data_IF_520090943022
#
_entry.id   IF_520090943022
#
_cell.length_a   1.000
_cell.length_b   1.000
_cell.length_c   1.000
_cell.angle_alpha   90.00
_cell.angle_beta   90.00
_cell.angle_gamma   90.00
#
_symmetry.space_group_name_H-M   'P 1'
#
loop_
_entity.id
_entity.type
_entity.pdbx_description
1 polymer ?
#
# COMPACT_ATOMS: atom_id res chain seq x y z
N UNK A 1 -9.66 -46.51 -3.95
CA UNK A 1 -10.50 -45.54 -3.63
C UNK A 1 -9.74 -44.22 -3.08
N UNK A 2 -9.01 -44.82 -2.21
CA UNK A 2 -8.28 -43.52 -1.39
C UNK A 2 -7.40 -42.45 -2.34
N UNK A 3 -7.14 -43.42 -3.58
CA UNK A 3 -6.43 -42.51 -4.41
C UNK A 3 -7.17 -41.75 -5.50
N UNK A 4 -8.42 -42.06 -5.66
CA UNK A 4 -9.45 -41.23 -6.52
C UNK A 4 -9.53 -39.77 -5.94
N UNK A 5 -9.72 -40.52 -4.28
CA UNK A 5 -10.03 -38.83 -3.64
C UNK A 5 -8.77 -38.10 -3.62
N UNK A 6 -7.47 -38.34 -3.32
CA UNK A 6 -6.54 -37.57 -3.21
C UNK A 6 -5.99 -36.96 -4.55
N UNK A 7 -6.26 -37.59 -5.72
CA UNK A 7 -6.50 -36.90 -6.88
C UNK A 7 -7.73 -35.97 -7.14
N UNK A 8 -8.57 -36.00 -6.90
CA UNK A 8 -9.87 -35.42 -6.96
C UNK A 8 -9.68 -33.92 -6.10
N UNK A 9 -8.96 -34.34 -4.77
CA UNK A 9 -8.48 -33.03 -3.62
C UNK A 9 -7.08 -32.22 -4.30
N UNK A 10 -6.12 -32.90 -5.06
CA UNK A 10 -5.13 -32.19 -5.96
C UNK A 10 -6.24 -31.04 -7.26
N UNK A 11 -6.55 -32.11 -7.86
CA UNK A 11 -7.29 -31.16 -8.71
C UNK A 11 -8.33 -30.45 -8.07
N UNK A 12 -9.31 -30.65 -7.22
CA UNK A 12 -10.28 -29.26 -6.81
C UNK A 12 -9.01 -27.98 -5.83
N UNK A 13 -8.08 -27.96 -5.37
CA UNK A 13 -7.37 -27.56 -4.89
C UNK A 13 -6.43 -26.12 -6.01
N UNK A 14 -6.19 -27.48 -7.53
CA UNK A 14 -5.36 -26.68 -8.37
C UNK A 14 -6.17 -25.89 -8.86
N UNK A 15 -7.27 -26.16 -9.12
CA UNK A 15 -8.54 -25.30 -9.88
C UNK A 15 -8.58 -24.01 -8.90
N UNK A 16 -8.86 -24.26 -7.46
CA UNK A 16 -9.18 -23.35 -6.50
C UNK A 16 -7.84 -21.87 -6.48
N UNK A 17 -6.32 -22.66 -6.26
CA UNK A 17 -5.42 -21.73 -6.57
C UNK A 17 -5.14 -20.93 -8.08
N UNK A 18 -5.70 -21.62 -9.21
CA UNK A 18 -5.26 -20.88 -10.29
C UNK A 18 -6.52 -19.67 -10.66
N UNK A 19 -7.78 -19.96 -10.30
CA UNK A 19 -8.74 -19.10 -9.82
C UNK A 19 -8.54 -17.85 -9.32
N UNK A 20 -8.04 -18.53 -7.97
CA UNK A 20 -7.16 -16.96 -7.56
C UNK A 20 -6.22 -16.31 -7.62
N UNK A 21 -5.51 -17.31 -8.54
CA UNK A 21 -4.18 -16.02 -9.20
C UNK A 21 -4.77 -15.80 -10.10
N UNK A 22 -5.89 -15.78 -10.72
CA UNK A 22 -6.03 -15.26 -12.04
C UNK A 22 -6.81 -14.13 -12.19
N UNK A 23 -7.99 -14.44 -10.69
CA UNK A 23 -8.45 -12.99 -10.78
C UNK A 23 -7.26 -12.16 -9.82
N UNK A 24 -6.82 -12.28 -9.19
CA UNK A 24 -5.56 -11.55 -8.61
C UNK A 24 -4.93 -10.30 -9.36
N UNK A 25 -4.80 -11.46 -10.64
CA UNK A 25 -3.81 -10.72 -12.22
C UNK A 25 -4.79 -10.13 -12.79
N UNK A 26 -6.24 -10.23 -12.85
CA UNK A 26 -7.03 -9.50 -13.23
C UNK A 26 -7.57 -8.15 -12.69
N UNK A 27 -7.00 -7.97 -11.17
CA UNK A 27 -7.82 -7.34 -10.67
C UNK A 27 -5.81 -6.07 -10.34
N UNK A 28 -5.31 -6.77 -10.94
CA UNK A 28 -3.95 -5.95 -10.90
C UNK A 28 -4.45 -5.13 -12.26
N UNK A 29 -4.36 -5.97 -13.04
CA UNK A 29 -5.24 -5.29 -14.57
C UNK A 29 -6.30 -4.42 -14.57
N UNK A 30 -7.22 -4.31 -13.94
CA UNK A 30 -7.79 -3.20 -13.44
C UNK A 30 -7.72 -2.20 -13.53
N UNK A 31 -6.49 -1.90 -11.48
CA UNK A 31 -5.67 -1.10 -11.11
C UNK A 31 -5.32 -0.23 -12.03
N UNK A 32 -4.47 -1.07 -12.86
CA UNK A 32 -3.39 -0.22 -14.12
C UNK A 32 -4.63 0.12 -15.03
N UNK A 33 -5.32 -0.34 -15.71
CA UNK A 33 -6.46 0.19 -16.44
C UNK A 33 -7.15 1.81 -15.84
N UNK A 34 -7.63 1.59 -14.84
CA UNK A 34 -8.52 2.67 -13.91
C UNK A 34 -7.22 3.60 -13.92
N UNK A 35 -6.25 3.68 -13.14
CA UNK A 35 -5.06 4.78 -13.00
C UNK A 35 -5.29 5.12 -14.55
N UNK A 36 -4.39 4.38 -15.39
CA UNK A 36 -4.15 4.83 -17.37
C UNK A 36 -5.40 5.54 -17.79
N UNK A 37 -6.50 5.33 -17.02
CA UNK A 37 -7.75 6.13 -17.64
C UNK A 37 -8.25 8.06 -17.06
N UNK A 38 -7.51 7.64 -15.08
CA UNK A 38 -7.52 8.90 -14.34
C UNK A 38 -6.37 10.06 -14.64
N UNK A 39 -5.51 8.89 -15.25
CA UNK A 39 -4.60 9.99 -16.34
C UNK A 39 -4.64 10.84 -17.43
N UNK A 40 -5.74 10.69 -18.13
CA UNK A 40 -6.10 11.33 -19.39
C UNK A 40 -6.00 10.66 -20.53
N UNK A 41 -5.65 9.06 -20.06
CA UNK A 41 -5.30 8.07 -21.16
C UNK A 41 -6.52 7.89 -22.08
N UNK A 42 -6.61 7.37 -23.36
CA UNK A 42 -7.41 6.95 -23.78
C UNK A 42 -8.26 5.05 -23.60
N UNK A 43 -9.17 4.90 -23.39
CA UNK A 43 -9.19 3.35 -23.28
C UNK A 43 -8.54 2.48 -24.19
N UNK A 44 -7.69 2.69 -25.33
CA UNK A 44 -6.96 1.81 -25.76
C UNK A 44 -5.87 1.74 -25.37
N UNK A 45 -5.15 2.95 -24.91
CA UNK A 45 -3.81 3.11 -24.29
C UNK A 45 -3.80 2.46 -23.01
N UNK A 46 -4.81 2.46 -22.26
CA UNK A 46 -4.64 1.79 -21.35
C UNK A 46 -5.19 0.62 -21.03
N UNK A 47 -5.98 0.13 -21.92
CA UNK A 47 -6.04 -1.46 -22.09
C UNK A 47 -4.50 -2.18 -22.59
N UNK A 48 -3.90 -1.32 -23.61
CA UNK A 48 -2.51 -1.77 -23.84
C UNK A 48 -1.40 -1.53 -22.52
N UNK A 49 -1.94 -1.18 -22.17
CA UNK A 49 -0.52 -1.01 -21.08
C UNK A 49 -1.29 -1.60 -19.93
N UNK A 50 -2.26 -1.81 -19.36
CA UNK A 50 -2.51 -2.96 -18.52
C UNK A 50 -2.61 -4.50 -18.73
N UNK A 51 -2.12 -4.42 -20.61
CA UNK A 51 -1.90 -6.09 -21.22
C UNK A 51 -0.11 -5.88 -20.63
N UNK A 52 0.41 -4.92 -20.99
CA UNK A 52 1.70 -5.33 -21.45
C UNK A 52 2.81 -5.09 -20.05
N UNK A 53 2.12 -4.60 -18.83
CA UNK A 53 2.74 -4.84 -17.60
C UNK A 53 2.24 -5.91 -16.87
N UNK A 54 1.31 -6.43 -17.65
CA UNK A 54 1.16 -7.64 -16.86
C UNK A 54 1.60 -8.77 -17.59
N UNK A 55 2.05 -9.13 -18.82
CA UNK A 55 2.58 -9.94 -18.99
C UNK A 55 4.11 -9.97 -18.69
N UNK A 56 5.41 -9.23 -17.89
CA UNK A 56 6.13 -9.30 -17.30
C UNK A 56 6.42 -9.68 -16.02
N UNK A 57 5.42 -10.88 -15.68
CA UNK A 57 5.49 -11.07 -14.15
C UNK A 57 6.31 -11.29 -13.22
N UNK A 58 7.84 -11.20 -13.94
CA UNK A 58 9.10 -11.68 -13.10
C UNK A 58 9.46 -9.99 -12.99
N UNK A 59 9.40 -9.33 -13.82
CA UNK A 59 9.94 -7.71 -13.20
C UNK A 59 9.03 -6.95 -11.71
N UNK A 60 10.58 -6.62 -11.60
CA UNK A 60 10.43 -5.89 -10.31
C UNK A 60 9.28 -4.84 -10.27
N UNK A 61 8.89 -4.08 -11.49
CA UNK A 61 8.41 -3.33 -11.89
C UNK A 61 6.71 -3.73 -11.65
N UNK A 62 6.28 -5.29 -12.14
CA UNK A 62 4.93 -5.50 -11.83
C UNK A 62 4.91 -5.83 -10.24
N UNK A 63 5.70 -6.56 -9.72
CA UNK A 63 5.68 -6.83 -8.13
C UNK A 63 5.40 -5.65 -7.55
N UNK A 64 5.89 -4.63 -8.05
CA UNK A 64 5.51 -3.32 -7.14
C UNK A 64 3.93 -2.75 -7.49
N UNK A 65 3.69 -2.84 -8.79
CA UNK A 65 2.23 -2.44 -9.18
C UNK A 65 1.24 -3.67 -8.62
N UNK A 66 1.70 -4.95 -8.35
CA UNK A 66 0.83 -5.76 -7.70
C UNK A 66 0.81 -5.49 -5.93
N UNK A 67 1.78 -5.05 -5.65
CA UNK A 67 1.69 -4.00 -4.30
C UNK A 67 1.15 -2.96 -3.96
N UNK A 68 1.26 -1.90 -5.07
CA UNK A 68 -0.01 -1.18 -4.98
C UNK A 68 -1.31 -1.21 -4.95
N UNK A 69 -1.44 -1.95 -6.23
CA UNK A 69 -3.08 -2.43 -6.36
C UNK A 69 -3.64 -3.46 -5.23
N UNK A 70 -2.49 -4.32 -4.22
CA UNK A 70 -2.70 -4.72 -3.40
C UNK A 70 -3.71 -3.69 -2.09
N UNK A 71 -2.70 -2.86 -1.90
CA UNK A 71 -2.55 -1.95 -1.08
C UNK A 71 -3.61 -0.61 -1.54
N UNK A 72 -3.67 -0.46 -2.73
CA UNK A 72 -5.36 0.25 -2.86
C UNK A 72 -6.59 -0.73 -2.42
N UNK A 73 -6.61 -1.94 -3.12
CA UNK A 73 -7.94 -2.66 -2.72
C UNK A 73 -8.04 -3.09 -1.36
N UNK A 74 -7.21 -3.34 -0.39
CA UNK A 74 -7.19 -3.03 1.05
C UNK A 74 -8.33 -2.19 1.45
N UNK A 75 -7.26 -0.74 1.06
CA UNK A 75 -7.81 0.81 1.85
C UNK A 75 -9.28 1.26 1.44
N UNK A 76 -9.48 1.09 -0.45
CA UNK A 76 -10.55 1.78 -0.75
C UNK A 76 -11.47 0.40 -0.85
N UNK A 77 -11.16 -0.60 -1.11
CA UNK A 77 -12.22 -1.42 -1.46
C UNK A 77 -12.16 -2.63 -0.30
N UNK A 78 -11.34 -2.82 0.96
CA UNK A 78 -11.97 -3.60 1.74
C UNK A 78 -11.17 -5.29 1.09
N UNK A 79 -10.37 -5.12 0.27
CA UNK A 79 -9.32 -6.45 -0.04
C UNK A 79 -10.81 -6.79 -1.21
N UNK A 80 -11.97 -6.03 -1.36
CA UNK A 80 -12.91 -7.12 -2.52
C UNK A 80 -12.45 -6.54 -3.75
N UNK A 81 -12.35 -7.87 -4.68
CA UNK A 81 -11.71 -7.88 -6.14
C UNK A 81 -13.16 -7.62 -7.33
N UNK A 82 -13.42 -8.17 -6.96
CA UNK A 82 -14.33 -8.37 -7.75
C UNK A 82 -15.51 -6.75 -7.99
N UNK A 83 -15.68 -5.95 -7.04
CA UNK A 83 -16.25 -4.58 -7.48
C UNK A 83 -15.05 -3.66 -8.34
N UNK A 84 -13.83 -3.60 -8.15
CA UNK A 84 -12.83 -2.90 -8.77
C UNK A 84 -12.42 -3.46 -10.72
N UNK A 85 -12.91 -4.63 -10.76
CA UNK A 85 -12.94 -5.43 -11.92
C UNK A 85 -14.10 -4.83 -12.62
N UNK A 86 -15.30 -5.32 -12.02
CA UNK A 86 -16.85 -4.80 -13.01
C UNK A 86 -16.34 -3.40 -13.16
N UNK A 87 -16.19 -2.54 -12.22
CA UNK A 87 -15.74 -0.87 -12.34
C UNK A 87 -15.01 -0.47 -14.09
N UNK A 88 -13.65 -1.26 -14.13
CA UNK A 88 -12.86 -0.99 -15.27
C UNK A 88 -13.86 -1.58 -16.13
N UNK A 89 -14.37 -2.96 -16.14
CA UNK A 89 -15.15 -3.38 -17.25
C UNK A 89 -16.16 -2.84 -17.88
N UNK A 90 -17.13 -1.67 -17.19
CA UNK A 90 -18.05 -0.53 -17.24
C UNK A 90 -17.52 0.07 -17.96
N UNK A 91 -16.18 0.81 -17.81
CA UNK A 91 -15.47 2.15 -18.05
C UNK A 91 -14.64 1.44 -19.49
N UNK A 92 -14.74 0.28 -19.97
CA UNK A 92 -13.99 0.04 -21.26
C UNK A 92 -12.82 -1.23 -21.53
N UNK A 93 -12.14 -1.70 -20.09
CA UNK A 93 -11.41 -2.97 -20.35
C UNK A 93 -11.91 -4.02 -20.70
N UNK A 94 -10.62 -4.56 -21.79
CA UNK A 94 -11.05 -5.73 -22.13
C UNK A 94 -11.14 -6.92 -21.32
N UNK A 95 -11.82 -7.95 -21.03
CA UNK A 95 -12.09 -9.12 -20.01
C UNK A 95 -10.79 -9.72 -20.88
N UNK A 96 -9.53 -10.25 -19.93
CA UNK A 96 -8.95 -11.31 -20.04
C UNK A 96 -9.21 -12.90 -19.35
N UNK A 97 -10.55 -12.66 -18.68
CA UNK A 97 -11.37 -13.88 -17.78
C UNK A 97 -12.70 -14.26 -18.96
N UNK A 98 -13.01 -15.80 -18.32
CA UNK A 98 -13.86 -16.20 -19.06
C UNK A 98 -15.21 -15.49 -19.04
N UNK A 99 -16.39 -15.21 -19.79
CA UNK A 99 -17.25 -14.77 -19.74
C UNK A 99 -18.27 -15.03 -18.09
N UNK A 100 -18.30 -15.98 -17.80
CA UNK A 100 -19.12 -16.51 -16.56
C UNK A 100 -18.47 -15.35 -15.46
N UNK A 101 -17.23 -15.51 -15.40
CA UNK A 101 -16.21 -14.63 -14.18
C UNK A 101 -16.75 -13.19 -14.70
N UNK A 102 -16.94 -12.23 -15.69
CA UNK A 102 -17.43 -10.71 -16.38
C UNK A 102 -18.53 -10.56 -16.08
N UNK A 103 -19.29 -11.96 -15.85
CA UNK A 103 -21.07 -11.41 -15.61
C UNK A 103 -21.34 -11.11 -14.13
N UNK A 104 -19.97 -11.72 -13.20
CA UNK A 104 -19.80 -12.40 -11.66
C UNK A 104 -19.30 -10.32 -11.50
N UNK A 105 -18.38 -10.31 -12.00
CA UNK A 105 -18.21 -8.88 -11.94
C UNK A 105 -18.34 -8.05 -12.24
N UNK A 106 -19.20 -7.81 -13.19
CA UNK A 106 -20.14 -6.81 -13.50
C UNK A 106 -21.71 -6.53 -12.76
N UNK A 107 -22.21 -8.09 -12.40
CA UNK A 107 -22.97 -7.49 -11.08
C UNK A 107 -22.18 -7.22 -9.90
N UNK A 108 -21.28 -6.75 -9.23
CA UNK A 108 -21.07 -6.33 -8.57
C UNK A 108 -21.15 -5.32 -8.30
N UNK A 109 -21.87 -4.70 -7.12
CA UNK A 109 -21.65 -3.11 -6.75
C UNK A 109 -21.04 -2.05 -6.83
N UNK A 110 -21.34 -1.37 -7.38
CA UNK A 110 -20.20 -0.16 -7.36
C UNK A 110 -20.35 0.88 -6.56
N UNK A 111 -19.42 0.72 -5.57
CA UNK A 111 -18.98 1.57 -4.22
C UNK A 111 -18.79 2.92 -4.91
N UNK A 112 -19.47 4.17 -4.28
CA UNK A 112 -19.31 5.10 -4.14
C UNK A 112 -17.55 5.58 -4.18
N UNK A 113 -16.85 5.04 -3.04
CA UNK A 113 -16.03 5.02 -3.38
C UNK A 113 -14.99 5.10 -4.49
N UNK A 114 -15.72 4.20 -5.51
CA UNK A 114 -14.75 3.72 -6.64
C UNK A 114 -15.54 5.01 -7.81
N UNK A 115 -16.21 5.92 -7.88
CA UNK A 115 -16.27 6.68 -8.76
C UNK A 115 -15.92 7.92 -7.90
N UNK A 116 -15.75 8.28 -6.20
CA UNK A 116 -14.71 9.15 -6.09
C UNK A 116 -13.13 9.16 -6.48
N UNK A 117 -12.35 8.08 -6.59
CA UNK A 117 -11.02 7.63 -6.69
C UNK A 117 -10.93 7.46 -8.69
N UNK A 118 -11.78 7.01 -9.41
CA UNK A 118 -11.75 7.43 -10.56
C UNK A 118 -12.95 7.81 -11.33
N UNK A 119 -13.92 8.70 -10.95
CA UNK A 119 -14.79 8.67 -12.22
C UNK A 119 -15.18 10.01 -12.13
N UNK A 120 -13.99 11.02 -11.60
CA UNK A 120 -14.14 12.73 -11.35
C UNK A 120 -12.96 12.94 -13.33
N UNK A 121 -14.04 13.38 -14.48
CA UNK A 121 -13.49 13.38 -15.34
C UNK A 121 -13.63 15.36 -15.52
N UNK A 122 -12.89 15.66 -14.84
CA UNK A 122 -12.93 17.30 -14.92
C UNK A 122 -11.60 18.16 -15.75
N UNK A 123 -11.45 18.18 -16.63
CA UNK A 123 -10.06 19.18 -17.51
C UNK A 123 -9.69 20.17 -16.10
N UNK A 124 -8.66 20.33 -15.80
CA UNK A 124 -7.99 21.53 -14.88
C UNK A 124 -8.12 22.56 -16.01
N UNK A 125 -8.84 23.29 -16.05
CA UNK A 125 -8.49 24.38 -16.23
C UNK A 125 -9.23 25.71 -15.70
N UNK A 126 -7.97 26.81 -14.99
CA UNK A 126 -8.85 28.28 -15.06
C UNK A 126 -8.70 28.09 -13.17
N UNK A 127 -8.35 28.22 -12.14
CA UNK A 127 -8.05 29.40 -10.78
C UNK A 127 -6.86 29.39 -10.71
N UNK A 128 -6.20 30.48 -11.55
CA UNK A 128 -4.68 31.07 -11.04
C UNK A 128 -5.01 32.49 -10.88
N UNK A 129 -5.16 33.08 -9.61
CA UNK A 129 -3.66 33.84 -9.13
C UNK A 129 -3.89 33.77 -8.14
N UNK A 130 -4.53 33.94 -7.34
CA UNK A 130 -4.72 34.00 -5.78
C UNK A 130 -4.45 32.99 -4.82
N UNK A 131 -4.52 31.79 -5.20
CA UNK A 131 -4.51 30.53 -4.35
C UNK A 131 -2.94 29.82 -4.40
N UNK A 132 -2.00 30.54 -5.23
CA UNK A 132 -0.49 29.89 -5.92
C UNK A 132 0.38 29.98 -4.74
N UNK A 133 0.49 31.13 -3.79
CA UNK A 133 1.54 31.08 -2.52
C UNK A 133 0.97 30.52 -1.28
N UNK A 134 -0.41 30.09 -1.18
CA UNK A 134 -1.04 29.00 -0.15
C UNK A 134 -0.49 27.71 -0.53
N UNK A 135 -0.73 27.35 -1.75
CA UNK A 135 -0.59 26.05 -1.89
C UNK A 135 0.95 25.60 -2.55
N UNK A 136 1.45 26.79 -2.95
CA UNK A 136 2.89 26.35 -3.08
C UNK A 136 3.56 25.48 -1.79
N UNK A 137 2.94 26.44 -0.48
CA UNK A 137 3.53 25.84 1.12
C UNK A 137 2.61 24.29 1.47
N UNK A 138 1.89 24.23 0.84
CA UNK A 138 1.34 23.07 1.23
C UNK A 138 1.51 21.90 0.13
N UNK A 139 1.71 22.19 -1.10
CA UNK A 139 2.70 21.33 -1.84
C UNK A 139 3.88 20.80 -1.46
N UNK A 140 4.76 21.60 -1.07
CA UNK A 140 5.92 21.92 -0.80
C UNK A 140 6.03 21.01 0.54
N UNK A 141 5.66 20.95 1.16
CA UNK A 141 4.96 20.36 2.97
C UNK A 141 4.94 19.02 3.01
N UNK A 142 3.66 18.68 1.78
CA UNK A 142 3.01 17.68 1.37
C UNK A 142 4.27 16.86 0.27
N UNK A 143 5.23 16.98 -0.62
CA UNK A 143 6.48 16.81 -0.65
C UNK A 143 7.99 15.91 -0.18
N UNK A 144 8.16 17.37 1.23
CA UNK A 144 8.96 16.86 1.99
C UNK A 144 8.33 15.87 2.72
N UNK A 145 7.38 15.15 3.10
CA UNK A 145 6.67 13.96 3.93
C UNK A 145 6.90 13.09 2.90
N UNK A 146 6.30 12.77 1.74
CA UNK A 146 5.96 12.20 0.72
C UNK A 146 7.35 11.69 0.23
N UNK A 147 8.62 12.76 -0.16
CA UNK A 147 9.99 12.05 0.35
C UNK A 147 10.85 11.32 1.01
N UNK A 148 9.94 11.93 2.46
CA UNK A 148 10.59 11.55 3.37
C UNK A 148 10.07 9.98 3.47
N UNK A 149 9.36 9.71 3.38
CA UNK A 149 8.50 8.58 3.18
C UNK A 149 8.58 7.18 2.02
N UNK A 150 9.00 7.75 0.85
CA UNK A 150 9.45 6.98 -0.30
C UNK A 150 11.04 6.33 0.27
N UNK A 151 12.03 7.87 0.48
CA UNK A 151 13.23 7.45 0.75
C UNK A 151 13.13 6.25 1.64
N UNK A 152 12.55 6.31 2.95
CA UNK A 152 12.70 5.42 4.25
C UNK A 152 12.02 3.93 3.72
N UNK A 153 11.12 4.31 2.90
CA UNK A 153 10.40 2.67 2.03
C UNK A 153 11.99 2.25 1.40
N UNK A 154 12.35 2.99 0.69
CA UNK A 154 13.83 2.25 0.09
C UNK A 154 15.11 1.90 0.82
N UNK A 155 15.49 2.71 1.90
CA UNK A 155 15.98 1.93 3.11
C UNK A 155 16.14 1.08 3.68
N UNK A 156 14.62 1.06 4.10
CA UNK A 156 13.97 -0.66 4.48
C UNK A 156 13.57 -1.45 4.19
N UNK A 157 13.68 -1.02 2.86
CA UNK A 157 13.09 -2.31 1.70
C UNK A 157 14.69 -2.77 1.19
N UNK A 158 15.72 -1.99 1.30
CA UNK A 158 17.00 -2.64 0.35
C UNK A 158 17.17 -2.64 -0.76
N UNK A 159 15.75 -2.03 -1.42
CA UNK A 159 15.57 -1.77 -2.88
C UNK A 159 15.81 -0.08 -3.72
N UNK A 160 16.35 -0.30 -4.43
CA UNK A 160 16.93 0.85 -5.33
C UNK A 160 15.62 1.63 -5.61
N UNK A 161 15.48 3.05 -6.17
CA UNK A 161 14.29 3.50 -6.42
C UNK A 161 14.01 3.48 -7.53
N UNK A 162 14.34 2.44 -8.31
CA UNK A 162 13.85 1.84 -10.09
C UNK A 162 13.64 0.31 -9.37
N UNK A 163 13.42 0.21 -8.52
CA UNK A 163 13.24 -1.34 -8.07
C UNK A 163 11.93 -1.12 -6.86
N UNK A 164 11.54 0.22 -6.67
CA UNK A 164 10.15 0.34 -5.99
C UNK A 164 9.49 1.33 -6.41
N UNK A 165 8.96 1.80 -7.46
CA UNK A 165 7.99 2.96 -7.75
C UNK A 165 6.86 3.43 -6.51
N UNK A 166 7.31 3.80 -5.58
CA UNK A 166 6.42 4.98 -4.51
C UNK A 166 5.64 5.99 -5.17
N UNK A 167 6.82 6.49 -6.00
CA UNK A 167 6.76 7.42 -6.69
C UNK A 167 4.80 7.89 -7.53
N UNK A 168 4.18 6.69 -7.41
CA UNK A 168 3.05 6.51 -7.90
C UNK A 168 1.87 6.90 -6.95
N UNK A 169 2.34 6.67 -5.46
CA UNK A 169 1.90 6.86 -4.26
C UNK A 169 1.62 8.79 -4.01
N UNK A 170 2.43 9.47 -4.59
CA UNK A 170 2.47 11.12 -4.31
C UNK A 170 0.43 11.51 -4.64
N UNK A 171 -0.47 11.15 -5.61
CA UNK A 171 -1.60 11.74 -5.27
C UNK A 171 -2.58 10.65 -4.66
N UNK A 172 -2.16 9.79 -4.10
CA UNK A 172 -2.73 8.10 -3.06
C UNK A 172 -3.64 9.45 -1.88
N UNK A 173 -4.90 9.00 -1.82
CA UNK A 173 -5.75 9.43 -0.99
C UNK A 173 -5.24 8.63 0.68
N UNK A 174 -4.88 7.41 0.80
CA UNK A 174 -4.52 7.47 1.72
C UNK A 174 -3.01 8.11 2.27
N UNK A 175 -2.31 8.35 1.48
CA UNK A 175 -0.81 8.78 2.03
C UNK A 175 -1.20 10.68 2.43
N UNK A 176 -2.06 11.31 1.41
CA UNK A 176 -2.52 12.53 1.99
C UNK A 176 -3.33 12.48 2.93
N UNK A 177 -4.09 11.43 3.53
CA UNK A 177 -4.69 11.04 4.67
C UNK A 177 -3.92 11.21 5.81
N UNK A 178 -3.22 10.79 5.97
CA UNK A 178 -1.84 10.38 6.86
C UNK A 178 -1.21 11.55 6.76
N UNK A 179 -0.23 12.19 6.23
CA UNK A 179 0.12 13.74 6.08
C UNK A 179 -1.07 14.60 6.73
N UNK A 180 -2.57 14.77 6.31
CA UNK A 180 -3.51 15.34 7.05
C UNK A 180 -3.78 15.44 8.56
N UNK A 181 -3.42 14.15 8.99
CA UNK A 181 -3.21 12.95 10.02
C UNK A 181 -2.23 13.48 11.10
N UNK A 182 -0.89 14.41 10.47
CA UNK A 182 0.01 14.35 11.56
C UNK A 182 1.01 13.21 11.60
N UNK A 183 0.31 11.99 10.54
CA UNK A 183 1.20 10.62 10.50
C UNK A 183 2.46 10.76 10.52
N UNK A 184 3.72 10.51 11.62
CA UNK A 184 5.21 9.93 11.29
C UNK A 184 5.19 9.59 10.35
N UNK A 185 5.83 9.96 8.80
CA UNK A 185 6.55 9.24 7.32
C UNK A 185 6.96 8.24 8.08
N UNK A 186 8.36 8.45 8.78
CA UNK A 186 8.85 7.00 8.96
C UNK A 186 8.36 5.95 9.75
N UNK A 187 6.93 6.41 10.53
CA UNK A 187 6.41 5.31 11.07
C UNK A 187 5.84 5.03 9.95
N UNK A 188 5.17 5.71 9.22
CA UNK A 188 4.28 4.65 8.11
C UNK A 188 5.07 4.12 7.14
N UNK A 189 5.96 4.91 6.03
CA UNK A 189 7.08 3.82 5.96
C UNK A 189 7.48 2.05 6.61
N UNK A 190 7.81 2.53 7.62
CA UNK A 190 7.76 1.42 8.40
C UNK A 190 6.46 0.15 8.63
N UNK A 191 5.68 0.71 8.55
CA UNK A 191 3.89 -0.32 8.71
C UNK A 191 3.92 -0.71 7.32
N UNK A 192 4.49 0.39 5.93
CA UNK A 192 3.77 0.28 4.83
C UNK A 192 4.98 -1.08 4.93
N UNK A 193 6.32 -1.06 4.60
CA UNK A 193 7.01 -2.49 4.88
C UNK A 193 6.71 -3.74 5.56
N UNK A 194 6.49 -3.51 6.83
CA UNK A 194 5.99 -4.57 7.83
C UNK A 194 4.92 -5.39 6.97
N UNK A 195 3.97 -4.64 6.32
CA UNK A 195 2.58 -5.00 6.16
C UNK A 195 2.57 -5.77 4.40
N UNK A 196 3.47 -5.26 4.30
CA UNK A 196 3.95 -6.27 2.87
C UNK A 196 5.29 -6.52 2.70
N UNK A 197 5.84 -7.24 3.69
CA UNK A 197 6.56 -8.38 3.92
C UNK A 197 8.36 -7.44 3.35
N UNK A 198 8.45 -6.54 3.12
CA UNK A 198 9.64 -6.00 2.41
C UNK A 198 10.40 -5.49 3.31
N UNK A 199 10.39 -5.45 4.71
CA UNK A 199 11.15 -4.94 5.60
C UNK A 199 12.65 -6.14 5.58
N UNK A 200 13.68 -5.38 4.54
CA UNK A 200 15.19 -5.89 5.18
C UNK A 200 15.54 -5.61 6.52
N UNK A 201 15.82 -4.85 7.01
CA UNK A 201 16.44 -4.45 8.11
C UNK A 201 16.02 -5.46 9.27
N UNK A 202 17.06 -6.12 9.51
CA UNK A 202 16.89 -7.37 11.07
C UNK A 202 17.85 -7.17 11.73
N UNK A 203 17.21 -7.26 13.03
CA UNK A 203 18.02 -6.97 14.32
C UNK A 203 17.94 -8.54 14.57
N UNK A 204 19.34 -8.67 14.69
CA UNK A 204 19.94 -10.19 15.30
C UNK A 204 19.97 -10.73 16.82
N UNK A 205 19.77 -9.63 17.76
CA UNK A 205 19.91 -9.65 19.16
C UNK A 205 19.04 -8.40 19.55
N UNK A 206 18.29 -9.08 20.69
CA UNK A 206 17.03 -7.97 21.44
C UNK A 206 18.00 -6.63 21.63
N UNK A 207 19.28 -6.96 21.93
CA UNK A 207 19.86 -5.87 22.77
C UNK A 207 20.07 -4.84 21.30
N UNK A 208 20.70 -4.66 20.51
CA UNK A 208 20.39 -4.22 19.16
C UNK A 208 19.22 -3.80 18.86
N UNK A 209 18.34 -4.34 19.01
CA UNK A 209 16.68 -4.31 18.59
C UNK A 209 16.34 -2.97 19.80
N UNK A 210 16.48 -3.52 21.29
CA UNK A 210 16.30 -2.47 21.99
C UNK A 210 16.65 -0.83 21.95
N UNK A 211 18.29 -0.63 21.74
CA UNK A 211 18.86 0.30 21.52
C UNK A 211 18.22 0.99 20.41
N UNK A 212 17.54 0.54 19.09
CA UNK A 212 17.13 0.81 18.18
C UNK A 212 15.76 1.35 18.29
N UNK A 213 15.22 0.74 19.02
CA UNK A 213 13.53 0.89 19.67
C UNK A 213 13.82 2.56 20.93
N UNK A 214 15.13 2.46 21.79
CA UNK A 214 15.46 3.91 22.25
C UNK A 214 15.40 4.95 21.57
N UNK A 215 16.19 5.23 20.46
CA UNK A 215 16.72 5.96 19.72
C UNK A 215 15.31 5.94 18.85
N UNK A 216 14.24 5.69 18.11
CA UNK A 216 13.35 5.60 17.66
C UNK A 216 12.01 6.24 18.62
N UNK A 217 11.73 5.74 19.92
CA UNK A 217 11.52 6.55 21.15
C UNK A 217 11.68 7.96 21.31
N UNK A 218 12.82 8.29 21.55
CA UNK A 218 13.10 9.49 21.62
C UNK A 218 12.65 10.49 20.81
N UNK A 219 12.74 10.46 18.82
CA UNK A 219 11.76 10.99 18.43
C UNK A 219 10.58 11.50 18.82
N UNK A 220 9.74 11.39 19.54
CA UNK A 220 8.48 11.41 20.02
C UNK A 220 8.35 12.52 21.30
N UNK A 221 10.25 12.32 22.09
CA UNK A 221 10.07 12.57 23.75
C UNK A 221 10.17 14.40 23.18
N UNK A 222 10.00 15.44 23.22
CA UNK A 222 9.84 16.59 23.47
C UNK A 222 11.69 17.08 24.19
N UNK A 223 12.16 16.48 25.44
CA UNK A 223 13.34 16.53 26.07
C UNK A 223 13.58 15.00 26.54
N UNK A 224 14.68 15.28 26.79
CA UNK A 224 15.29 14.00 27.77
C UNK A 224 15.20 13.67 28.68
N UNK A 225 14.48 14.19 29.62
CA UNK A 225 13.71 13.79 30.93
C UNK A 225 12.22 12.73 30.72
N UNK A 226 11.45 13.55 29.28
CA UNK A 226 10.73 12.81 29.37
C UNK A 226 10.64 11.59 28.64
N UNK A 227 11.76 11.30 27.49
CA UNK A 227 12.25 10.28 27.08
C UNK A 227 12.81 9.12 27.83
N UNK A 228 13.88 9.40 29.47
CA UNK A 228 13.78 8.69 30.44
C UNK A 228 12.83 8.29 31.13
N UNK A 229 12.00 9.06 31.29
CA UNK A 229 10.97 8.47 32.32
C UNK A 229 9.70 7.62 31.52
N UNK A 230 9.91 7.67 29.93
CA UNK A 230 9.00 6.56 29.37
C UNK A 230 9.77 5.77 29.60
N UNK A 231 11.08 5.89 28.87
CA UNK A 231 11.70 4.66 28.80
C UNK A 231 12.47 3.89 30.56
N UNK A 232 12.18 4.68 31.53
CA UNK A 232 12.01 3.69 33.00
C UNK A 232 10.56 2.79 33.48
N UNK A 233 9.32 3.73 32.42
CA UNK A 233 8.08 2.86 32.75
C UNK A 233 7.64 1.86 31.36
N UNK A 234 8.82 1.47 30.48
CA UNK A 234 8.73 0.73 29.44
C UNK A 234 8.69 -0.66 29.66
N UNK A 235 7.48 -1.37 30.05
CA UNK A 235 7.53 -3.08 30.05
C UNK A 235 8.35 -3.64 28.97
N UNK A 236 9.71 -4.09 29.80
CA UNK A 236 10.68 -5.04 28.43
C UNK A 236 10.35 -6.22 28.28
N UNK A 237 9.23 -6.87 28.72
CA UNK A 237 8.31 -8.15 27.84
C UNK A 237 7.62 -7.79 26.72
N UNK A 238 6.80 -6.58 26.77
CA UNK A 238 5.92 -6.35 25.63
C UNK A 238 7.09 -5.85 24.65
N UNK A 239 8.41 -5.37 24.78
CA UNK A 239 9.35 -4.63 23.89
C UNK A 239 10.18 -6.05 23.03
N UNK A 240 10.35 -7.13 24.06
CA UNK A 240 10.57 -8.54 23.71
C UNK A 240 10.19 -8.97 23.13
N UNK A 241 8.75 -9.24 23.27
CA UNK A 241 7.24 -9.87 22.68
C UNK A 241 7.60 -9.07 21.20
N UNK A 242 7.71 -7.70 21.29
CA UNK A 242 7.96 -7.16 19.56
C UNK A 242 9.29 -7.69 18.53
N UNK A 243 10.35 -7.82 19.38
CA UNK A 243 11.10 -8.22 18.72
C UNK A 243 10.86 -9.97 18.63
N UNK A 244 11.21 -10.89 18.93
CA UNK A 244 10.49 -12.34 18.71
C UNK A 244 9.63 -12.36 17.75
N UNK A 245 8.78 -11.34 17.28
CA UNK A 245 7.41 -11.31 16.37
C UNK A 245 8.45 -10.67 15.38
N UNK A 246 9.73 -9.89 15.01
CA UNK A 246 10.33 -9.40 13.99
C UNK A 246 9.26 -7.73 13.74
N UNK A 247 8.69 -7.35 14.57
CA UNK A 247 8.02 -6.29 14.54
C UNK A 247 9.24 -5.14 14.36
N UNK A 248 9.50 -4.18 13.10
CA UNK A 248 10.29 -3.10 13.40
C UNK A 248 10.25 -2.38 14.57
N UNK A 249 11.61 -1.84 14.86
CA UNK A 249 11.78 -1.00 16.07
C UNK A 249 10.66 0.22 16.42
N UNK A 250 10.64 0.70 14.82
CA UNK A 250 9.86 2.37 15.02
C UNK A 250 8.38 1.98 15.10
N UNK A 251 7.75 0.89 14.50
CA UNK A 251 6.53 0.46 14.72
C UNK A 251 6.13 -0.02 16.66
N UNK A 252 7.07 -0.28 17.34
CA UNK A 252 7.25 -0.65 18.36
C UNK A 252 7.20 0.24 19.29
N UNK A 253 8.19 1.71 18.73
CA UNK A 253 8.23 2.80 19.14
C UNK A 253 6.85 3.51 19.68
N UNK A 254 6.57 4.02 18.29
CA UNK A 254 5.15 4.73 17.83
C UNK A 254 3.89 3.85 18.53
N UNK A 255 3.80 2.38 18.47
CA UNK A 255 3.15 1.42 19.27
C UNK A 255 2.79 1.99 21.33
N UNK A 256 4.11 2.26 21.53
CA UNK A 256 4.27 2.28 22.75
C UNK A 256 3.99 4.01 23.22
N UNK A 257 4.45 5.20 22.29
CA UNK A 257 4.42 5.99 22.29
C UNK A 257 2.81 6.69 22.29
N UNK A 258 1.63 5.86 21.56
CA UNK A 258 0.27 6.21 22.01
C UNK A 258 -0.40 5.54 23.01
N UNK A 259 0.77 4.31 23.61
CA UNK A 259 0.23 4.08 24.87
C UNK A 259 0.42 4.93 26.24
N UNK A 260 1.38 5.26 26.13
CA UNK A 260 1.88 6.78 27.27
C UNK A 260 1.85 7.66 27.36
N UNK A 261 0.89 8.32 25.92
CA UNK A 261 0.33 9.44 25.84
C UNK A 261 -1.49 9.50 26.04
N UNK A 262 -1.94 8.10 25.57
CA UNK A 262 -3.74 8.14 26.29
C UNK A 262 -3.89 7.37 27.45
N UNK A 263 -3.46 8.31 27.97
CA UNK A 263 -3.35 7.77 29.73
C UNK A 263 -3.45 9.26 30.24
#
# INVERSE_FOLDING_TARGET
MEIIIIGLLAFAGYKFFRHTTSAGRETVRAYIYLEALKLGGSQQSANRDADTITRDLASDQMRNVVLMAKHQLQTVHGGKQLPIIGYAYRRGMQTAMPSWYRYIALSAPQSIALDIAYGSGIPATKVHEQQADRQLNADEAYDAFYRTFADEVHRLSGRSSGELNIIDFTNDEPLQRAYRNSVDPLVLAAAFCHKHDLTAERYQTYDSYYAAFQNELRRFAADAVQWRRWLEKADQARINSSFERGVHPRLAADGYFRFVTQR
#
